data_IF_257225619294
#
_entry.id   IF_257225619294
#
_cell.length_a   1.000
_cell.length_b   1.000
_cell.length_c   1.000
_cell.angle_alpha   90.00
_cell.angle_beta   90.00
_cell.angle_gamma   90.00
#
_symmetry.space_group_name_H-M   'P 1'
#
loop_
_entity.id
_entity.type
_entity.pdbx_description
1 polymer ?
#
# COMPACT_ATOMS: atom_id res chain seq x y z
N UNK A 1 -29.79 14.40 21.83
CA UNK A 1 -28.45 14.14 21.38
C UNK A 1 -28.31 13.34 19.91
N UNK A 2 -28.11 14.26 19.26
CA UNK A 2 -28.46 13.27 17.59
C UNK A 2 -27.17 12.58 17.56
N UNK A 3 -27.52 11.05 17.68
CA UNK A 3 -26.29 10.09 17.42
C UNK A 3 -25.83 10.36 15.94
N UNK A 4 -24.83 11.10 15.92
CA UNK A 4 -24.43 11.73 14.32
C UNK A 4 -23.44 10.49 13.92
N UNK A 5 -23.86 10.28 12.48
CA UNK A 5 -23.14 9.14 12.06
C UNK A 5 -21.96 9.79 11.68
N UNK A 6 -20.56 9.23 12.03
CA UNK A 6 -19.56 9.48 11.34
C UNK A 6 -19.01 8.51 10.22
N UNK A 7 -18.52 8.79 9.06
CA UNK A 7 -17.71 7.98 7.50
C UNK A 7 -16.68 8.63 7.66
N UNK A 8 -15.91 7.51 7.15
CA UNK A 8 -14.54 7.37 6.95
C UNK A 8 -14.54 6.98 5.46
N UNK A 9 -13.51 7.64 4.75
CA UNK A 9 -13.32 7.78 3.37
C UNK A 9 -11.89 7.75 3.26
N UNK A 10 -10.98 6.66 3.12
CA UNK A 10 -9.61 6.69 2.07
C UNK A 10 -9.36 6.92 0.89
N UNK A 11 -9.32 7.71 0.40
CA UNK A 11 -9.46 7.63 -0.92
C UNK A 11 -7.92 7.08 -1.85
N UNK A 12 -7.30 5.84 -1.21
CA UNK A 12 -6.66 5.33 -1.80
C UNK A 12 -6.75 5.18 -3.17
N UNK A 13 -4.89 5.08 -4.18
CA UNK A 13 -4.81 5.11 -5.61
C UNK A 13 -5.65 3.67 -6.10
N UNK A 14 -6.08 2.58 -5.31
CA UNK A 14 -6.25 1.37 -5.92
C UNK A 14 -7.37 0.46 -4.42
N UNK A 15 -7.12 1.13 -3.82
CA UNK A 15 -8.09 0.74 -2.83
C UNK A 15 -9.05 1.97 -1.95
N UNK A 16 -10.33 2.03 -1.79
CA UNK A 16 -11.15 2.60 -1.40
C UNK A 16 -11.96 1.90 -0.24
N UNK A 17 -11.21 2.70 1.15
CA UNK A 17 -12.16 2.27 2.15
C UNK A 17 -12.50 3.20 2.92
N UNK A 18 -14.21 2.57 3.24
CA UNK A 18 -14.77 3.61 3.85
C UNK A 18 -15.99 2.12 4.80
N UNK A 19 -16.81 2.78 5.67
CA UNK A 19 -17.33 2.55 6.68
C UNK A 19 -18.22 4.07 7.89
N UNK A 20 -19.23 3.70 8.18
CA UNK A 20 -19.98 4.07 9.28
C UNK A 20 -19.65 3.87 10.56
N UNK A 21 -19.37 4.63 11.69
CA UNK A 21 -18.86 4.32 12.46
C UNK A 21 -19.70 3.90 14.01
N UNK A 22 -21.39 3.49 13.26
CA UNK A 22 -22.36 3.48 13.70
C UNK A 22 -22.91 1.82 13.79
N UNK A 23 -22.25 1.67 14.91
CA UNK A 23 -23.25 0.11 15.86
C UNK A 23 -22.90 -0.09 17.17
N UNK A 24 -23.75 0.05 17.89
CA UNK A 24 -24.22 1.04 18.92
C UNK A 24 -23.82 -0.37 20.13
N UNK A 25 -23.36 -0.21 21.42
CA UNK A 25 -22.98 -1.08 22.51
C UNK A 25 -24.42 -1.24 23.08
N UNK A 26 -25.16 -2.70 23.18
CA UNK A 26 -25.49 -3.04 23.95
C UNK A 26 -24.89 -3.41 25.66
N UNK A 27 -25.51 -2.65 26.37
CA UNK A 27 -24.74 -3.17 27.60
C UNK A 27 -24.19 -3.86 28.17
N UNK A 28 -23.38 -4.99 29.09
CA UNK A 28 -23.01 -5.07 29.93
C UNK A 28 -21.76 -4.70 31.06
N UNK A 29 -22.26 -4.35 32.07
CA UNK A 29 -21.42 -4.01 33.33
C UNK A 29 -20.20 -4.48 33.55
N UNK A 30 -19.07 -3.44 34.21
CA UNK A 30 -18.00 -4.18 35.15
C UNK A 30 -16.51 -4.80 34.48
N UNK A 31 -15.73 -3.49 34.74
CA UNK A 31 -14.62 -3.93 35.40
C UNK A 31 -13.19 -4.69 34.12
N UNK A 32 -13.04 -3.90 33.14
CA UNK A 32 -11.97 -4.59 32.59
C UNK A 32 -12.13 -3.47 31.28
N UNK A 33 -10.77 -2.88 31.37
CA UNK A 33 -10.43 -1.83 29.77
C UNK A 33 -10.58 -2.94 28.64
N UNK A 34 -10.82 -4.01 28.17
CA UNK A 34 -10.35 -4.71 27.17
C UNK A 34 -11.11 -4.11 25.40
N UNK A 35 -9.61 -4.10 24.56
CA UNK A 35 -9.73 -4.13 23.05
C UNK A 35 -11.07 -5.24 22.63
N UNK A 36 -12.35 -4.79 22.94
CA UNK A 36 -13.18 -5.88 21.75
C UNK A 36 -13.95 -5.13 20.64
N UNK A 37 -12.97 -5.60 19.96
CA UNK A 37 -13.54 -5.47 18.48
C UNK A 37 -14.43 -6.34 17.97
N UNK A 38 -15.41 -5.99 18.34
CA UNK A 38 -16.97 -6.95 18.17
C UNK A 38 -16.84 -7.20 16.53
N UNK A 39 -16.90 -8.94 16.80
CA UNK A 39 -16.87 -9.74 15.36
C UNK A 39 -17.60 -9.11 14.37
N UNK A 40 -17.76 -8.18 13.00
CA UNK A 40 -18.79 -8.42 12.41
C UNK A 40 -18.23 -8.07 10.93
N UNK A 41 -16.97 -8.87 10.74
CA UNK A 41 -15.93 -9.64 9.81
C UNK A 41 -16.72 -9.78 8.69
N UNK A 42 -15.65 -8.65 7.15
CA UNK A 42 -15.76 -9.32 6.01
C UNK A 42 -16.23 -8.11 5.24
N UNK A 43 -16.40 -6.79 5.02
CA UNK A 43 -17.06 -6.49 3.30
C UNK A 43 -15.63 -6.07 3.38
N UNK A 44 -14.81 -7.25 2.54
CA UNK A 44 -13.30 -7.20 2.04
C UNK A 44 -13.51 -7.07 0.46
N UNK A 45 -12.91 -5.81 -0.30
CA UNK A 45 -12.79 -6.06 -1.97
C UNK A 45 -11.91 -4.60 -2.00
N UNK A 46 -10.77 -4.88 -3.41
CA UNK A 46 -9.92 -3.52 -3.73
C UNK A 46 -11.17 -2.41 -4.50
N UNK A 47 -10.75 -1.68 -4.30
CA UNK A 47 -11.67 0.05 -5.36
C UNK A 47 -10.59 0.94 -5.49
N UNK A 48 -11.09 1.36 -6.38
CA UNK A 48 -12.06 1.70 -7.38
C UNK A 48 -11.56 1.57 -9.12
N UNK A 49 -12.04 0.68 -9.31
CA UNK A 49 -12.43 0.62 -10.92
C UNK A 49 -13.71 1.28 -11.65
N UNK A 50 -13.37 2.31 -12.30
CA UNK A 50 -14.46 2.92 -13.10
C UNK A 50 -14.33 2.15 -14.45
N UNK A 51 -15.80 1.86 -14.27
CA UNK A 51 -15.68 1.11 -16.43
C UNK A 51 -17.31 1.65 -17.38
N UNK A 52 -16.83 2.03 -18.10
CA UNK A 52 -18.02 2.90 -18.93
C UNK A 52 -18.51 1.92 -19.99
N UNK A 53 -19.78 1.04 -20.05
CA UNK A 53 -19.70 0.30 -21.58
C UNK A 53 -19.21 0.85 -22.53
N UNK A 54 -18.85 -0.07 -23.44
CA UNK A 54 -18.22 0.66 -25.16
C UNK A 54 -19.25 0.85 -26.03
N UNK A 55 -19.72 1.73 -25.78
CA UNK A 55 -21.13 2.39 -26.67
C UNK A 55 -20.43 1.99 -28.25
N UNK A 56 -19.08 2.48 -28.63
CA UNK A 56 -19.17 2.55 -29.88
C UNK A 56 -18.48 1.03 -30.44
N UNK A 57 -18.81 -0.07 -30.19
CA UNK A 57 -18.41 -1.17 -31.07
C UNK A 57 -19.31 -1.09 -32.03
N UNK A 58 -18.79 -0.55 -32.84
CA UNK A 58 -19.84 -0.84 -34.24
C UNK A 58 -19.66 -2.67 -34.86
N UNK A 59 -20.58 -2.73 -34.55
CA UNK A 59 -20.94 -4.28 -34.81
C UNK A 59 -19.95 -5.32 -36.12
N UNK A 60 -18.81 -5.66 -35.72
CA UNK A 60 -18.18 -6.13 -36.64
C UNK A 60 -18.73 -7.85 -36.63
N UNK A 61 -19.83 -8.09 -36.82
CA UNK A 61 -20.32 -9.82 -37.49
C UNK A 61 -20.73 -10.60 -36.60
N UNK A 62 -21.53 -10.49 -36.06
CA UNK A 62 -21.94 -11.94 -35.42
C UNK A 62 -21.48 -12.73 -34.59
N UNK A 63 -22.00 -12.49 -33.26
CA UNK A 63 -22.05 -13.52 -32.50
C UNK A 63 -23.87 -13.25 -31.61
N UNK A 64 -23.94 -14.58 -31.66
CA UNK A 64 -25.80 -14.36 -31.66
C UNK A 64 -26.30 -14.11 -30.40
N UNK A 65 -27.45 -12.71 -30.61
CA UNK A 65 -28.12 -12.54 -29.30
C UNK A 65 -28.80 -14.07 -28.06
N UNK A 66 -27.96 -14.73 -27.59
CA UNK A 66 -28.57 -15.52 -26.83
C UNK A 66 -27.41 -15.39 -25.25
N UNK A 67 -28.04 -15.40 -24.49
CA UNK A 67 -27.87 -15.60 -22.61
C UNK A 67 -27.31 -14.14 -22.50
N UNK A 68 -28.43 -12.69 -21.61
CA UNK A 68 -28.29 -12.60 -20.77
C UNK A 68 -29.37 -11.10 -20.75
N UNK A 69 -30.53 -11.15 -20.26
CA UNK A 69 -30.79 -10.33 -19.98
C UNK A 69 -31.26 -9.70 -18.61
N UNK A 70 -29.26 -8.53 -18.79
CA UNK A 70 -28.95 -8.09 -17.53
C UNK A 70 -28.76 -6.60 -17.88
N UNK A 71 -29.81 -5.58 -17.84
CA UNK A 71 -29.73 -4.24 -18.09
C UNK A 71 -28.27 -3.77 -17.76
N UNK A 72 -27.63 -3.73 -18.80
CA UNK A 72 -25.77 -3.34 -18.33
C UNK A 72 -26.25 -2.02 -18.12
N UNK A 73 -25.96 -1.70 -16.57
CA UNK A 73 -25.44 -0.05 -16.63
C UNK A 73 -24.96 1.28 -17.05
N UNK A 74 -25.23 2.09 -17.26
CA UNK A 74 -24.61 2.77 -18.42
C UNK A 74 -23.05 3.05 -17.25
N UNK A 75 -22.87 2.99 -16.56
CA UNK A 75 -21.98 2.93 -15.43
C UNK A 75 -21.32 1.79 -14.07
N UNK A 76 -20.73 0.83 -14.63
CA UNK A 76 -20.20 -0.24 -13.38
C UNK A 76 -18.74 0.47 -12.53
N UNK A 77 -19.15 0.00 -11.26
CA UNK A 77 -18.15 1.11 -10.79
C UNK A 77 -17.88 -0.61 -9.62
N UNK A 78 -16.40 -0.51 -9.56
CA UNK A 78 -16.06 -1.43 -8.31
C UNK A 78 -15.68 -3.15 -9.23
N UNK A 79 -16.21 -3.90 -8.01
CA UNK A 79 -15.48 -5.34 -8.23
C UNK A 79 -16.56 -6.41 -9.83
N UNK A 80 -17.29 -5.57 -9.93
CA UNK A 80 -18.46 -5.58 -10.72
C UNK A 80 -17.90 -5.33 -12.79
N UNK A 81 -16.95 -4.41 -12.73
CA UNK A 81 -15.93 -4.35 -13.55
C UNK A 81 -14.91 -5.66 -13.88
N UNK A 82 -14.76 -6.41 -12.79
CA UNK A 82 -13.98 -7.38 -13.22
C UNK A 82 -14.25 -8.57 -13.94
N UNK A 83 -15.55 -8.69 -13.69
CA UNK A 83 -16.31 -9.86 -14.32
C UNK A 83 -17.09 -9.27 -15.70
N UNK A 84 -17.09 -8.53 -16.40
CA UNK A 84 -17.32 -7.80 -17.48
C UNK A 84 -16.33 -7.02 -18.16
N UNK A 85 -14.90 -6.88 -17.60
CA UNK A 85 -13.63 -6.44 -18.01
C UNK A 85 -13.30 -6.51 -19.76
N UNK A 86 -13.61 -7.62 -20.12
CA UNK A 86 -14.05 -8.11 -21.70
C UNK A 86 -14.22 -6.80 -22.83
N UNK A 87 -15.76 -6.46 -22.19
CA UNK A 87 -16.78 -5.60 -22.39
C UNK A 87 -16.53 -4.05 -22.25
N UNK A 88 -15.70 -3.65 -21.42
CA UNK A 88 -15.66 -2.40 -20.56
C UNK A 88 -14.26 -1.67 -20.83
N UNK A 89 -14.65 -0.13 -20.97
CA UNK A 89 -13.33 0.90 -20.84
C UNK A 89 -13.02 0.92 -19.07
N UNK A 90 -12.09 0.47 -18.97
CA UNK A 90 -11.75 0.70 -17.49
C UNK A 90 -10.94 2.44 -17.44
N UNK A 91 -11.09 2.99 -16.62
CA UNK A 91 -10.93 4.41 -16.53
C UNK A 91 -10.66 4.14 -14.58
N UNK A 92 -9.35 5.07 -14.20
CA UNK A 92 -9.06 5.14 -12.90
C UNK A 92 -8.87 6.69 -12.30
N UNK A 93 -10.01 7.10 -11.86
CA UNK A 93 -9.87 8.49 -11.44
C UNK A 93 -8.81 8.92 -10.57
N UNK A 94 -8.06 8.02 -9.51
CA UNK A 94 -7.17 8.21 -9.27
C UNK A 94 -5.82 7.50 -9.61
N UNK A 95 -4.52 8.64 -9.96
CA UNK A 95 -3.43 8.53 -10.47
C UNK A 95 -2.14 9.03 -9.67
N UNK A 96 -1.55 8.40 -8.99
CA UNK A 96 -0.62 8.40 -8.34
C UNK A 96 -0.91 9.65 -7.00
N UNK A 97 -1.93 8.71 -6.12
CA UNK A 97 -2.60 9.47 -5.16
C UNK A 97 -3.51 10.35 -5.16
N UNK A 98 -3.38 10.96 -6.71
CA UNK A 98 -3.77 12.09 -6.84
C UNK A 98 -5.28 12.00 -8.13
N UNK A 99 -6.50 12.38 -7.48
CA UNK A 99 -7.75 12.73 -8.65
C UNK A 99 -7.56 13.60 -9.85
N UNK A 100 -7.47 13.00 -10.46
CA UNK A 100 -7.52 13.83 -12.42
C UNK A 100 -8.86 13.80 -12.77
N UNK A 101 -9.52 12.62 -12.46
CA UNK A 101 -11.15 13.24 -13.24
C UNK A 101 -12.37 12.96 -12.17
N UNK A 102 -12.72 14.30 -11.65
CA UNK A 102 -13.42 14.62 -11.02
C UNK A 102 -15.24 14.02 -11.51
N UNK A 103 -15.30 13.44 -12.81
CA UNK A 103 -16.60 13.02 -12.99
C UNK A 103 -16.57 11.64 -12.75
N UNK A 104 -15.52 11.06 -12.92
CA UNK A 104 -15.29 9.44 -12.54
C UNK A 104 -15.56 9.44 -11.06
N UNK A 105 -14.67 10.49 -10.67
CA UNK A 105 -14.20 10.05 -9.16
C UNK A 105 -15.54 9.89 -7.83
N UNK A 106 -17.07 11.20 -8.43
CA UNK A 106 -18.15 11.80 -8.77
C UNK A 106 -19.40 10.04 -8.26
N UNK A 107 -19.07 9.38 -9.46
CA UNK A 107 -19.49 7.89 -9.60
C UNK A 107 -19.11 6.98 -8.78
N UNK A 108 -17.65 6.69 -8.50
CA UNK A 108 -17.05 5.71 -7.27
C UNK A 108 -17.89 6.52 -6.04
N UNK A 109 -17.81 7.82 -5.71
CA UNK A 109 -18.48 8.01 -4.04
C UNK A 109 -20.13 7.87 -4.59
N UNK A 110 -20.62 7.84 -5.25
CA UNK A 110 -22.30 7.64 -5.80
C UNK A 110 -22.45 6.04 -5.47
N UNK A 111 -21.25 5.79 -5.80
CA UNK A 111 -21.43 3.88 -5.45
C UNK A 111 -21.15 3.79 -4.26
N UNK A 112 -20.47 4.21 -3.84
CA UNK A 112 -19.32 4.20 -2.44
C UNK A 112 -20.97 4.18 -1.32
N UNK A 113 -21.28 5.46 -0.94
CA UNK A 113 -22.42 6.08 -0.26
C UNK A 113 -23.89 5.56 -0.16
N UNK A 114 -24.63 5.47 -1.59
CA UNK A 114 -25.82 4.91 -2.20
C UNK A 114 -25.96 3.28 -2.31
N UNK A 115 -24.96 2.79 -3.23
CA UNK A 115 -24.68 0.97 -3.65
C UNK A 115 -24.54 0.75 -2.02
N UNK A 116 -23.45 1.05 -1.07
CA UNK A 116 -22.39 -0.19 -0.35
C UNK A 116 -22.87 0.67 0.71
N UNK A 117 -23.02 1.49 1.49
CA UNK A 117 -23.05 2.10 2.88
C UNK A 117 -24.63 2.35 3.20
N UNK A 118 -25.34 2.97 1.95
CA UNK A 118 -26.37 3.22 2.00
C UNK A 118 -27.18 4.07 3.23
N UNK A 119 -26.18 5.79 3.47
CA UNK A 119 -26.31 6.26 4.06
C UNK A 119 -26.81 7.58 3.49
N UNK A 120 -27.49 8.52 4.18
CA UNK A 120 -28.02 9.87 3.93
C UNK A 120 -26.83 10.58 4.43
N UNK A 121 -25.97 11.10 3.17
CA UNK A 121 -25.01 12.23 3.12
C UNK A 121 -25.48 13.38 4.17
N UNK A 122 -26.43 13.57 4.17
CA UNK A 122 -27.19 15.08 4.86
C UNK A 122 -27.10 14.64 6.22
N UNK A 123 -27.66 13.76 6.70
CA UNK A 123 -27.26 13.37 8.37
C UNK A 123 -25.91 12.99 8.90
N UNK A 124 -24.95 13.00 7.94
CA UNK A 124 -23.52 13.05 8.09
C UNK A 124 -22.59 13.55 8.51
N UNK A 125 -21.72 13.33 8.97
CA UNK A 125 -20.44 14.13 8.67
C UNK A 125 -19.40 12.86 8.29
N UNK A 126 -18.08 13.17 7.60
CA UNK A 126 -17.59 12.92 6.53
C UNK A 126 -15.91 13.20 6.97
N UNK A 127 -14.96 12.20 7.36
CA UNK A 127 -13.07 12.14 7.29
C UNK A 127 -12.98 11.54 6.72
N UNK A 128 -12.28 12.97 5.56
CA UNK A 128 -11.65 12.26 3.99
C UNK A 128 -10.21 11.76 4.55
N UNK A 129 -9.62 10.92 3.79
CA UNK A 129 -8.33 10.98 4.00
C UNK A 129 -7.54 11.93 2.27
N UNK A 130 -6.64 12.44 2.55
CA UNK A 130 -5.21 13.86 1.78
C UNK A 130 -3.92 12.51 1.71
N UNK A 131 -3.70 12.35 0.69
CA UNK A 131 -2.37 11.89 0.25
C UNK A 131 -1.20 13.45 0.32
N UNK A 132 0.44 12.69 0.96
CA UNK A 132 0.70 13.81 0.99
C UNK A 132 1.16 14.69 -0.29
N UNK A 133 1.66 16.23 -0.02
CA UNK A 133 1.72 16.80 -0.99
C UNK A 133 0.67 17.15 -2.08
N UNK A 134 -0.51 16.80 -1.36
CA UNK A 134 -2.23 17.28 -2.77
C UNK A 134 -1.92 18.44 -2.71
N UNK A 135 -2.42 18.62 -4.22
CA UNK A 135 -2.24 20.52 -4.31
C UNK A 135 -3.43 21.19 -3.77
N UNK A 136 -3.64 22.64 -3.20
CA UNK A 136 -4.62 23.36 -2.52
C UNK A 136 -6.09 22.98 -3.54
N UNK A 137 -5.90 23.08 -4.58
CA UNK A 137 -7.06 23.41 -5.75
C UNK A 137 -7.73 21.87 -5.64
N UNK A 138 -6.97 20.80 -5.21
CA UNK A 138 -8.02 19.59 -5.35
C UNK A 138 -8.46 19.18 -3.63
N UNK A 139 -7.84 19.81 -2.48
CA UNK A 139 -8.44 19.73 -1.17
C UNK A 139 -9.75 20.53 -0.95
N UNK A 140 -9.38 21.73 -1.80
CA UNK A 140 -11.16 22.83 -2.65
C UNK A 140 -11.69 21.94 -3.29
N UNK A 141 -11.80 21.44 -4.37
CA UNK A 141 -12.50 20.46 -5.27
C UNK A 141 -12.73 19.64 -4.40
N UNK A 142 -12.35 18.55 -2.95
CA UNK A 142 -13.28 17.45 -2.40
C UNK A 142 -14.19 18.35 -1.76
N UNK A 143 -14.17 19.32 -0.54
CA UNK A 143 -15.20 19.93 0.19
C UNK A 143 -15.82 20.53 -0.41
N UNK A 144 -15.75 21.31 -1.95
CA UNK A 144 -16.75 21.50 -2.59
C UNK A 144 -17.47 20.40 -2.97
N UNK A 145 -17.15 19.47 -3.58
CA UNK A 145 -17.93 18.20 -3.61
C UNK A 145 -18.98 17.87 -2.85
N UNK A 146 -18.45 17.43 -1.60
CA UNK A 146 -18.84 17.02 -0.19
C UNK A 146 -19.76 18.06 -0.03
N UNK A 147 -19.91 18.95 0.25
CA UNK A 147 -21.33 20.07 0.85
C UNK A 147 -22.17 20.31 -0.43
N UNK A 148 -21.89 20.74 -1.73
CA UNK A 148 -22.38 21.20 -2.55
C UNK A 148 -23.42 19.74 -3.48
N UNK A 149 -22.72 19.01 -3.96
CA UNK A 149 -23.31 17.70 -4.04
C UNK A 149 -24.15 16.92 -3.06
N UNK A 150 -23.36 16.55 -2.43
CA UNK A 150 -23.76 15.68 -1.52
C UNK A 150 -24.39 16.15 -0.35
N UNK A 151 -24.22 17.26 0.31
CA UNK A 151 -24.76 17.91 1.43
C UNK A 151 -24.68 17.36 2.81
N UNK A 152 -23.03 16.66 2.85
CA UNK A 152 -22.78 16.10 3.89
C UNK A 152 -22.86 17.40 5.18
N UNK A 153 -23.28 17.01 6.40
CA UNK A 153 -23.06 17.89 7.59
C UNK A 153 -22.43 18.53 7.95
N UNK A 154 -21.57 17.88 8.18
CA UNK A 154 -19.77 18.14 8.51
C UNK A 154 -18.49 17.30 7.01
N UNK A 155 -17.44 18.13 7.33
CA UNK A 155 -16.63 17.67 6.72
C UNK A 155 -15.22 17.62 7.53
N UNK A 156 -13.84 16.80 7.46
CA UNK A 156 -12.79 17.01 8.08
C UNK A 156 -12.00 16.32 7.10
N UNK A 157 -10.78 17.16 6.65
CA UNK A 157 -9.51 16.30 5.84
C UNK A 157 -8.46 15.99 6.63
N UNK A 158 -7.87 15.22 6.40
CA UNK A 158 -6.83 14.59 7.44
C UNK A 158 -5.90 14.16 6.13
N UNK A 159 -4.19 14.06 6.75
CA UNK A 159 -3.23 13.61 6.15
C UNK A 159 -2.85 11.99 6.14
N UNK A 160 -2.78 11.02 5.60
CA UNK A 160 -2.40 9.81 5.36
C UNK A 160 -1.65 8.89 6.14
N UNK A 161 -0.99 9.75 6.46
CA UNK A 161 1.14 9.73 7.29
C UNK A 161 0.58 9.92 8.91
N UNK A 162 -0.18 11.06 9.15
CA UNK A 162 -0.69 11.23 10.46
C UNK A 162 -2.05 10.38 11.61
N UNK A 163 -2.79 10.34 10.41
CA UNK A 163 -3.84 8.61 10.86
C UNK A 163 -3.12 7.79 11.06
N UNK A 164 -2.36 6.75 10.29
CA UNK A 164 -1.51 6.04 10.22
C UNK A 164 -0.25 6.04 12.07
N UNK A 165 -0.22 7.07 12.61
CA UNK A 165 0.29 7.12 13.55
C UNK A 165 -0.01 7.30 14.73
N UNK A 166 -1.62 7.97 14.41
CA UNK A 166 -2.49 7.80 15.52
C UNK A 166 -3.06 6.53 15.69
N UNK A 167 -3.45 5.68 14.91
CA UNK A 167 -3.39 4.59 15.27
C UNK A 167 -3.30 3.68 15.83
N UNK A 168 -1.35 4.11 15.80
CA UNK A 168 -0.60 3.40 16.73
C UNK A 168 -0.28 4.14 18.38
N UNK A 169 -1.14 4.98 18.39
CA UNK A 169 -0.94 6.25 19.64
C UNK A 169 -0.08 7.14 19.61
N UNK A 170 0.96 7.11 18.77
CA UNK A 170 2.27 7.81 18.43
C UNK A 170 1.97 9.39 17.82
N UNK A 171 2.28 10.71 18.49
CA UNK A 171 2.77 12.00 17.05
C UNK A 171 3.69 12.06 16.64
N UNK A 172 4.58 11.36 17.11
CA UNK A 172 6.01 11.75 16.46
C UNK A 172 6.55 10.08 16.02
N UNK A 173 6.79 10.44 14.87
CA UNK A 173 7.25 9.39 14.04
C UNK A 173 7.72 9.70 12.27
N UNK A 174 7.99 8.68 11.72
CA UNK A 174 8.37 8.62 9.93
C UNK A 174 7.50 7.34 9.80
N UNK A 175 6.45 8.03 8.59
CA UNK A 175 5.68 6.90 8.57
C UNK A 175 5.87 6.61 6.75
N UNK A 176 6.15 5.14 6.52
CA UNK A 176 6.92 5.03 5.00
C UNK A 176 5.12 4.31 4.22
N UNK A 177 4.54 5.00 3.95
CA UNK A 177 3.36 4.48 3.29
C UNK A 177 3.60 4.22 1.71
N UNK A 178 3.35 2.87 1.74
CA UNK A 178 3.36 2.19 -0.17
C UNK A 178 1.94 1.40 -0.50
N UNK A 179 1.72 2.30 -1.36
CA UNK A 179 -0.01 1.56 -1.54
C UNK A 179 0.59 1.06 -2.92
N UNK A 180 -1.33 1.38 -4.15
CA UNK A 180 -0.89 0.84 -5.14
C UNK A 180 0.23 1.54 -6.11
N UNK A 181 0.11 2.65 -6.61
CA UNK A 181 0.16 4.12 -7.36
C UNK A 181 1.71 4.61 -6.77
N UNK A 182 1.77 5.13 -5.30
CA UNK A 182 2.98 5.79 -4.97
C UNK A 182 3.41 5.00 -3.50
N UNK A 183 4.79 5.48 -3.36
CA UNK A 183 5.38 5.15 -2.14
C UNK A 183 5.59 6.97 -1.38
N UNK A 184 5.37 7.19 -0.21
CA UNK A 184 5.63 8.14 0.24
C UNK A 184 6.53 7.98 1.43
N UNK A 185 7.42 8.66 2.03
CA UNK A 185 8.22 8.55 3.48
C UNK A 185 8.17 10.55 3.89
N UNK A 186 6.79 9.96 4.90
CA UNK A 186 6.43 11.17 5.70
C UNK A 186 7.10 11.67 6.89
N UNK A 187 7.55 12.77 7.62
CA UNK A 187 7.87 13.05 8.67
C UNK A 187 7.18 13.28 9.31
N UNK A 188 6.50 13.53 10.62
CA UNK A 188 6.09 13.59 11.81
C UNK A 188 5.95 14.11 13.20
N UNK A 189 6.19 14.97 13.79
CA UNK A 189 6.61 15.43 14.72
C UNK A 189 5.27 16.32 15.40
N UNK A 190 4.86 15.78 16.69
CA UNK A 190 4.13 16.63 17.34
C UNK A 190 2.60 16.21 16.72
N UNK A 191 2.49 15.82 16.31
CA UNK A 191 1.25 15.52 14.67
C UNK A 191 1.40 16.33 13.76
N UNK A 192 2.71 16.95 13.88
CA UNK A 192 2.81 17.98 12.11
C UNK A 192 3.70 17.28 11.65
N UNK A 193 3.20 17.44 10.28
CA UNK A 193 4.04 16.85 8.82
C UNK A 193 4.80 17.78 8.76
N UNK A 194 5.90 17.62 8.10
CA UNK A 194 6.49 18.44 7.15
C UNK A 194 6.83 18.43 5.51
N UNK A 195 5.97 19.12 4.72
CA UNK A 195 5.84 18.77 3.39
C UNK A 195 7.39 19.21 2.33
N UNK A 196 8.16 20.03 2.74
CA UNK A 196 9.48 19.80 2.25
C UNK A 196 10.51 19.02 2.43
N UNK A 197 10.46 18.08 3.69
CA UNK A 197 11.13 17.05 3.79
C UNK A 197 10.19 15.46 3.19
N UNK A 198 9.03 15.35 3.03
CA UNK A 198 8.55 14.45 2.63
C UNK A 198 8.82 13.97 1.17
N UNK A 199 9.34 12.56 0.76
CA UNK A 199 9.76 12.52 0.28
C UNK A 199 8.90 11.82 -0.90
N UNK A 200 8.67 11.27 -2.07
CA UNK A 200 7.94 10.95 -2.92
C UNK A 200 8.52 9.85 -4.03
N UNK A 201 8.12 8.62 -3.98
CA UNK A 201 8.69 8.18 -5.02
C UNK A 201 7.42 7.42 -5.92
N UNK A 202 7.34 7.78 -7.45
CA UNK A 202 6.11 7.30 -7.60
C UNK A 202 6.37 5.09 -8.43
N UNK A 203 6.69 4.98 -7.48
CA UNK A 203 7.29 3.35 -7.44
C UNK A 203 6.20 2.62 -6.67
N UNK A 204 5.20 1.64 -6.70
CA UNK A 204 4.46 0.81 -5.57
C UNK A 204 3.82 -0.26 -6.14
N UNK A 205 3.08 -0.84 -5.92
CA UNK A 205 2.12 -2.14 -5.59
C UNK A 205 2.12 -2.51 -7.15
N UNK A 206 1.58 -1.58 -8.29
CA UNK A 206 1.56 -1.21 -9.48
C UNK A 206 2.25 -1.99 -10.56
N UNK A 207 3.69 -0.95 -10.37
CA UNK A 207 4.54 -0.86 -10.79
C UNK A 207 5.13 -2.10 -10.84
N UNK A 208 5.27 -2.45 -9.50
CA UNK A 208 5.64 -4.07 -9.27
C UNK A 208 4.81 -5.36 -9.82
N UNK A 209 3.16 -5.29 -10.20
CA UNK A 209 3.08 -6.00 -10.81
C UNK A 209 3.04 -5.95 -12.25
N UNK A 210 3.20 -5.02 -13.08
CA UNK A 210 3.84 -4.74 -14.30
C UNK A 210 5.07 -5.07 -14.43
N UNK A 211 5.67 -5.11 -13.74
CA UNK A 211 7.12 -5.12 -13.62
C UNK A 211 6.80 -6.98 -13.82
N UNK A 212 6.31 -7.78 -12.53
CA UNK A 212 6.14 -9.23 -12.57
C UNK A 212 5.88 -9.86 -13.87
N UNK A 213 5.07 -8.63 -14.50
CA UNK A 213 4.20 -9.72 -15.61
C UNK A 213 5.04 -9.50 -16.64
N UNK A 214 6.41 -8.25 -16.87
CA UNK A 214 7.67 -8.44 -18.01
C UNK A 214 8.12 -9.69 -17.69
N UNK A 215 8.72 -9.90 -16.50
CA UNK A 215 9.62 -11.18 -15.69
C UNK A 215 9.36 -12.37 -16.28
N UNK A 216 7.65 -12.52 -16.15
CA UNK A 216 7.16 -13.94 -16.54
C UNK A 216 7.07 -14.35 -17.96
N UNK A 217 6.92 -12.69 -18.85
CA UNK A 217 6.95 -12.96 -19.67
C UNK A 217 8.64 -13.37 -20.46
N UNK A 218 9.32 -12.87 -20.07
CA UNK A 218 10.72 -12.83 -20.23
C UNK A 218 11.17 -14.53 -20.16
N UNK A 219 10.57 -15.16 -18.89
CA UNK A 219 10.47 -16.77 -18.60
C UNK A 219 9.59 -17.23 -19.67
N UNK A 220 8.78 -16.83 -20.64
CA UNK A 220 8.71 -17.50 -21.62
C UNK A 220 6.82 -17.31 -21.35
N UNK A 221 6.34 -17.46 -20.58
CA UNK A 221 4.77 -17.47 -20.29
C UNK A 221 4.36 -15.93 -20.93
N UNK A 222 3.23 -16.74 -22.03
CA UNK A 222 2.63 -15.38 -22.74
C UNK A 222 1.29 -14.35 -21.95
N UNK A 223 1.58 -13.53 -21.09
CA UNK A 223 1.08 -12.79 -20.30
C UNK A 223 0.80 -11.93 -21.09
N UNK A 224 -0.39 -11.28 -20.46
CA UNK A 224 -0.75 -9.80 -21.49
C UNK A 224 -1.28 -8.84 -20.41
N UNK A 225 -0.14 -7.47 -20.61
CA UNK A 225 -0.50 -6.35 -19.90
C UNK A 225 -1.81 -6.13 -18.99
N UNK A 226 -2.89 -5.82 -19.95
CA UNK A 226 -3.78 -5.74 -18.93
C UNK A 226 -5.17 -6.70 -18.81
N UNK A 227 -5.02 -7.88 -19.83
CA UNK A 227 -6.07 -8.69 -19.60
C UNK A 227 -5.21 -9.85 -17.86
N UNK A 228 -3.82 -10.61 -17.85
CA UNK A 228 -3.14 -10.87 -17.30
C UNK A 228 -3.55 -10.05 -15.84
N UNK A 229 -3.16 -9.08 -15.89
CA UNK A 229 -2.89 -8.04 -14.34
C UNK A 229 -3.39 -8.51 -13.28
N UNK A 230 -4.69 -8.62 -13.03
CA UNK A 230 -4.90 -9.01 -12.19
C UNK A 230 -4.41 -10.21 -11.25
N UNK A 231 -4.28 -11.58 -11.97
CA UNK A 231 -3.99 -12.49 -12.07
C UNK A 231 -2.95 -12.52 -11.44
N UNK A 232 -1.55 -11.40 -12.19
CA UNK A 232 -0.28 -11.46 -12.03
C UNK A 232 -0.18 -10.56 -10.27
N UNK A 233 -1.30 -9.84 -10.18
CA UNK A 233 -1.35 -9.14 -8.75
C UNK A 233 -1.43 -9.90 -7.43
N UNK A 234 -2.20 -11.39 -7.73
CA UNK A 234 -3.05 -12.37 -6.93
C UNK A 234 -1.13 -13.03 -6.61
N UNK A 235 -0.79 -13.47 -8.06
CA UNK A 235 0.36 -14.18 -7.88
C UNK A 235 1.66 -13.02 -7.10
N UNK A 236 1.79 -12.05 -7.39
CA UNK A 236 2.38 -11.01 -6.38
C UNK A 236 2.18 -10.77 -5.00
N UNK A 237 0.77 -11.07 -4.34
CA UNK A 237 0.45 -11.19 -3.00
C UNK A 237 0.55 -12.24 -2.24
N UNK A 238 0.75 -13.60 -3.18
CA UNK A 238 0.47 -14.61 -2.73
C UNK A 238 2.14 -15.35 -2.24
N UNK A 239 3.37 -15.01 -3.33
CA UNK A 239 4.34 -15.52 -3.82
C UNK A 239 5.32 -14.64 -3.43
N UNK A 240 5.57 -13.52 -4.25
CA UNK A 240 6.50 -12.65 -3.73
C UNK A 240 7.20 -12.06 -2.31
N UNK A 241 8.28 -11.90 -2.21
CA UNK A 241 8.95 -11.69 -0.63
C UNK A 241 10.04 -10.97 -1.20
N UNK A 242 10.63 -10.05 -0.49
CA UNK A 242 11.44 -8.89 -0.17
C UNK A 242 12.98 -10.13 0.62
N UNK A 243 14.01 -10.33 -0.89
CA UNK A 243 14.96 -11.19 -0.17
C UNK A 243 16.00 -10.37 0.95
N UNK A 244 16.54 -10.48 2.03
CA UNK A 244 17.14 -10.74 3.44
C UNK A 244 18.94 -10.62 2.22
N UNK A 245 19.81 -9.95 2.31
CA UNK A 245 21.12 -10.32 1.78
C UNK A 245 21.91 -11.59 2.66
N UNK A 246 21.40 -11.47 3.24
CA UNK A 246 21.80 -12.38 4.84
C UNK A 246 21.48 -13.64 4.21
N UNK A 247 20.65 -14.26 3.40
CA UNK A 247 20.35 -15.69 3.23
C UNK A 247 20.76 -16.00 2.09
N UNK A 248 21.96 -15.17 1.10
CA UNK A 248 23.33 -15.46 0.92
C UNK A 248 24.20 -15.87 1.56
N UNK A 249 24.55 -15.55 2.68
CA UNK A 249 25.50 -15.84 3.36
C UNK A 249 25.41 -17.09 4.63
N UNK A 250 24.15 -17.61 4.63
CA UNK A 250 24.02 -19.12 5.00
C UNK A 250 23.54 -19.91 4.23
N UNK A 251 23.31 -19.73 2.29
CA UNK A 251 23.39 -20.70 1.62
C UNK A 251 24.77 -21.09 0.99
N UNK A 252 25.48 -19.77 1.10
CA UNK A 252 27.05 -20.18 0.54
C UNK A 252 27.80 -20.43 1.57
N UNK A 253 27.58 -20.05 3.14
CA UNK A 253 28.34 -20.83 4.33
C UNK A 253 27.79 -22.52 4.23
N UNK A 254 26.51 -22.63 3.98
CA UNK A 254 26.05 -24.07 3.76
C UNK A 254 27.03 -24.98 2.54
N UNK A 255 27.56 -23.91 1.66
CA UNK A 255 28.87 -24.48 0.86
C UNK A 255 29.87 -24.43 0.68
N UNK A 256 30.26 -23.83 1.95
CA UNK A 256 31.68 -23.54 2.58
C UNK A 256 31.80 -24.97 3.40
N UNK A 257 30.87 -24.74 3.92
CA UNK A 257 31.01 -25.66 5.59
C UNK A 257 30.80 -27.31 4.95
N UNK A 258 30.15 -27.56 3.78
CA UNK A 258 30.78 -28.96 3.05
C UNK A 258 32.27 -28.97 3.01
N UNK A 259 32.89 -27.55 2.03
CA UNK A 259 33.97 -28.04 1.58
C UNK A 259 35.60 -27.84 2.61
N UNK A 260 35.07 -27.24 3.86
CA UNK A 260 35.85 -27.55 4.80
C UNK A 260 35.85 -28.88 5.60
N UNK A 261 34.75 -29.74 5.48
CA UNK A 261 34.69 -30.84 6.44
C UNK A 261 35.92 -32.00 5.59
N UNK A 262 35.96 -31.41 4.29
CA UNK A 262 37.05 -32.29 3.27
C UNK A 262 38.51 -32.04 3.82
N UNK A 263 38.99 -31.02 4.03
CA UNK A 263 40.51 -30.25 4.23
C UNK A 263 40.93 -30.74 5.67
N UNK A 264 39.90 -31.38 6.59
CA UNK A 264 40.90 -31.83 7.66
C UNK A 264 40.92 -33.05 8.07
N UNK A 265 40.48 -34.10 7.22
CA UNK A 265 41.24 -35.02 7.54
C UNK A 265 41.72 -35.40 6.22
N UNK A 266 43.30 -35.17 6.58
CA UNK A 266 44.33 -35.36 5.47
C UNK A 266 44.46 -36.81 5.47
N UNK A 267 44.03 -37.36 3.90
CA UNK A 267 44.69 -38.60 3.91
C UNK A 267 43.20 -39.15 2.38
N UNK A 268 43.72 -39.02 1.30
CA UNK A 268 43.53 -39.90 -0.15
C UNK A 268 43.95 -39.22 -1.00
N UNK A 269 44.65 -39.82 -2.03
CA UNK A 269 45.26 -39.60 -3.25
C UNK A 269 44.22 -38.33 -4.16
N UNK A 270 45.17 -37.65 -5.00
CA UNK A 270 44.42 -37.22 -5.92
C UNK A 270 44.58 -37.76 -7.14
N UNK A 271 43.65 -38.52 -7.34
CA UNK A 271 43.61 -39.63 -8.86
C UNK A 271 42.54 -38.36 -9.90
N UNK A 272 42.88 -38.00 -10.86
CA UNK A 272 42.34 -37.00 -11.80
C UNK A 272 41.63 -38.30 -12.86
N UNK A 273 40.69 -38.76 -12.07
CA UNK A 273 39.75 -39.38 -12.91
C UNK A 273 38.35 -39.65 -12.91
N UNK A 274 37.35 -39.09 -13.76
CA UNK A 274 35.96 -39.14 -14.04
C UNK A 274 35.53 -38.81 -12.67
N UNK A 275 34.98 -37.70 -12.33
CA UNK A 275 33.69 -36.97 -11.94
C UNK A 275 33.26 -36.56 -13.22
N UNK A 276 31.81 -37.26 -13.51
CA UNK A 276 30.87 -36.93 -14.92
C UNK A 276 30.14 -35.59 -14.27
N UNK A 277 29.91 -34.60 -14.96
CA UNK A 277 29.08 -33.15 -14.82
C UNK A 277 27.88 -33.34 -14.42
N UNK A 278 27.17 -34.29 -13.87
CA UNK A 278 26.13 -34.43 -13.13
C UNK A 278 25.97 -34.51 -11.59
N UNK A 279 27.03 -34.40 -10.90
CA UNK A 279 26.86 -34.15 -9.53
C UNK A 279 26.77 -32.99 -9.06
N UNK A 280 27.80 -31.99 -10.18
CA UNK A 280 27.69 -30.46 -10.07
C UNK A 280 26.07 -29.99 -10.35
N UNK A 281 25.71 -30.56 -11.53
CA UNK A 281 24.58 -30.22 -11.91
C UNK A 281 23.60 -30.45 -10.86
N UNK A 282 23.18 -31.49 -9.64
CA UNK A 282 22.21 -31.67 -8.52
C UNK A 282 22.54 -30.92 -7.37
N UNK A 283 23.09 -29.94 -6.66
CA UNK A 283 23.72 -28.90 -6.29
C UNK A 283 23.29 -27.85 -6.55
N UNK A 284 23.11 -27.22 -7.35
CA UNK A 284 22.61 -25.84 -8.30
C UNK A 284 21.37 -26.30 -8.43
N UNK A 285 21.08 -27.61 -9.00
CA UNK A 285 19.04 -27.55 -9.16
C UNK A 285 18.65 -28.09 -7.44
N UNK A 286 19.42 -28.09 -6.40
CA UNK A 286 18.66 -28.31 -5.19
C UNK A 286 18.55 -26.81 -4.83
N UNK A 287 19.28 -25.64 -4.55
CA UNK A 287 18.97 -24.68 -4.59
C UNK A 287 17.82 -23.92 -5.05
N UNK A 288 17.90 -24.41 -6.90
CA UNK A 288 17.06 -23.82 -7.45
C UNK A 288 15.57 -24.17 -7.37
N UNK A 289 15.58 -25.54 -6.67
CA UNK A 289 13.97 -25.80 -6.64
C UNK A 289 13.36 -25.58 -5.11
N UNK A 290 13.95 -24.70 -4.24
CA UNK A 290 13.79 -24.37 -3.06
C UNK A 290 13.15 -22.45 -3.35
N UNK A 291 13.46 -22.32 -4.08
CA UNK A 291 12.85 -20.91 -4.71
C UNK A 291 11.35 -21.06 -5.31
N UNK A 292 11.18 -21.98 -6.18
CA UNK A 292 10.50 -22.26 -7.05
C UNK A 292 9.21 -22.49 -6.72
N UNK A 293 8.14 -21.92 -6.47
CA UNK A 293 6.60 -21.90 -6.53
C UNK A 293 6.10 -22.23 -7.56
N UNK A 294 4.55 -23.04 -7.55
CA UNK A 294 4.13 -23.75 -8.68
C UNK A 294 2.73 -22.92 -8.02
N UNK A 295 1.93 -22.19 -9.03
CA UNK A 295 0.32 -21.67 -8.72
C UNK A 295 -0.45 -21.81 -10.01
N UNK A 296 -1.84 -22.48 -10.25
CA UNK A 296 -2.75 -22.78 -10.92
C UNK A 296 -3.03 -21.03 -11.33
N UNK A 297 -3.02 -20.71 -12.49
CA UNK A 297 -4.06 -19.70 -13.27
C UNK A 297 -5.17 -19.55 -13.71
N UNK A 298 -5.95 -19.21 -13.86
CA UNK A 298 -7.54 -19.68 -13.78
C UNK A 298 -8.15 -19.87 -15.11
N UNK A 299 -7.21 -20.84 -15.91
CA UNK A 299 -7.79 -20.96 -17.37
C UNK A 299 -7.22 -22.72 -17.22
N UNK A 300 -6.71 -22.72 -15.90
CA UNK A 300 -6.24 -24.10 -15.35
C UNK A 300 -4.59 -24.46 -15.66
N UNK A 301 -3.80 -23.95 -16.24
CA UNK A 301 -2.34 -23.64 -16.73
C UNK A 301 -2.11 -23.88 -15.59
N UNK A 302 -0.65 -23.79 -15.25
CA UNK A 302 0.12 -24.20 -13.89
C UNK A 302 1.53 -23.44 -14.11
N UNK A 303 1.92 -22.31 -13.88
CA UNK A 303 3.03 -21.82 -13.65
C UNK A 303 4.09 -21.79 -12.43
N UNK A 304 5.16 -21.98 -13.13
CA UNK A 304 6.36 -21.99 -12.00
C UNK A 304 6.96 -20.66 -12.24
N UNK A 305 7.00 -20.06 -10.67
CA UNK A 305 7.47 -18.28 -10.54
C UNK A 305 8.79 -18.83 -9.50
N UNK A 306 10.05 -18.57 -9.95
CA UNK A 306 11.27 -18.53 -9.08
C UNK A 306 11.65 -17.38 -8.40
N UNK A 307 12.88 -16.91 -9.23
CA UNK A 307 13.67 -15.74 -9.06
C UNK A 307 12.60 -14.29 -8.90
N UNK A 308 11.71 -14.09 -9.85
CA UNK A 308 11.08 -13.22 -10.13
C UNK A 308 9.95 -12.87 -8.79
N UNK A 309 9.81 -13.85 -8.11
CA UNK A 309 9.44 -13.49 -6.33
C UNK A 309 9.63 -12.32 -5.86
N UNK A 310 11.50 -12.34 -5.91
CA UNK A 310 12.38 -11.51 -5.36
C UNK A 310 13.02 -10.25 -6.26
N UNK A 311 12.82 -10.88 -7.54
CA UNK A 311 13.41 -9.59 -8.34
C UNK A 311 12.36 -8.63 -8.40
N UNK A 312 10.66 -8.94 -8.26
CA UNK A 312 10.29 -8.28 -8.62
C UNK A 312 10.09 -7.21 -7.45
N UNK A 313 9.74 -7.20 -6.25
CA UNK A 313 9.52 -6.14 -5.16
C UNK A 313 11.02 -5.39 -5.29
N UNK A 314 12.36 -6.33 -5.73
CA UNK A 314 13.12 -5.36 -5.72
C UNK A 314 12.90 -3.64 -6.16
N UNK A 315 12.32 -3.90 -6.89
CA UNK A 315 12.05 -2.63 -7.71
C UNK A 315 11.68 -1.60 -6.38
N UNK A 316 11.36 -1.78 -5.52
CA UNK A 316 11.00 -0.96 -3.96
C UNK A 316 12.39 -0.20 -3.67
N UNK A 317 13.53 -0.56 -3.87
CA UNK A 317 14.90 -0.52 -3.62
C UNK A 317 16.00 0.25 -4.93
N UNK A 318 15.83 -0.86 -5.94
CA UNK A 318 15.85 -0.12 -7.03
C UNK A 318 15.48 -0.08 -7.91
N UNK A 319 14.95 1.74 -7.99
CA UNK A 319 13.48 1.94 -9.05
C UNK A 319 14.48 1.86 -10.19
N UNK A 320 15.56 1.83 -10.95
CA UNK A 320 16.04 2.14 -12.18
C UNK A 320 15.95 0.36 -12.95
N UNK A 321 15.35 -0.98 -12.16
CA UNK A 321 15.25 -1.62 -12.67
C UNK A 321 14.10 -1.80 -13.56
N UNK A 322 12.90 -0.68 -12.94
CA UNK A 322 11.80 -0.14 -14.16
C UNK A 322 11.98 1.01 -14.50
N UNK A 323 12.95 1.09 -15.18
CA UNK A 323 13.33 2.61 -15.78
C UNK A 323 12.72 4.01 -15.15
N UNK A 324 12.68 3.62 -13.71
CA UNK A 324 12.97 4.85 -13.07
C UNK A 324 13.76 5.13 -12.09
N UNK A 325 13.99 7.41 -12.67
CA UNK A 325 15.11 7.32 -11.73
C UNK A 325 14.70 8.14 -10.19
N UNK A 326 15.60 7.53 -9.43
CA UNK A 326 15.44 7.96 -8.02
C UNK A 326 15.76 7.20 -7.45
N UNK A 327 15.94 7.51 -5.75
CA UNK A 327 16.50 7.07 -4.33
C UNK A 327 15.39 5.68 -4.59
N UNK A 328 15.69 4.63 -3.98
CA UNK A 328 15.23 3.80 -3.20
C UNK A 328 14.72 4.23 -2.00
N UNK A 329 13.59 3.32 -1.70
CA UNK A 329 13.22 3.71 -0.46
C UNK A 329 13.92 3.62 0.95
N UNK A 330 14.77 2.62 1.02
CA UNK A 330 15.57 3.23 2.23
C UNK A 330 16.25 5.03 1.97
N UNK A 331 16.57 4.54 1.01
CA UNK A 331 17.33 5.60 0.76
C UNK A 331 16.57 7.08 0.76
N UNK A 332 15.42 7.04 0.85
CA UNK A 332 14.34 8.42 0.66
C UNK A 332 14.41 8.39 2.24
N UNK A 333 14.26 6.68 3.09
CA UNK A 333 13.80 7.34 4.38
C UNK A 333 15.50 7.49 4.96
N UNK A 334 16.46 7.28 4.73
CA UNK A 334 17.98 7.87 5.47
C UNK A 334 17.84 9.43 5.15
N UNK A 335 17.65 9.87 3.96
CA UNK A 335 17.73 11.19 3.07
C UNK A 335 16.39 12.01 4.26
N UNK A 336 15.19 11.56 4.09
CA UNK A 336 14.06 12.40 4.97
C UNK A 336 14.68 12.39 6.53
N UNK A 337 15.36 11.35 7.02
CA UNK A 337 15.45 11.69 9.07
C UNK A 337 17.39 12.77 8.43
N UNK A 338 18.06 12.32 7.41
CA UNK A 338 19.01 13.26 7.49
C UNK A 338 18.75 14.70 7.44
N UNK A 339 17.61 15.39 6.32
CA UNK A 339 17.35 16.70 6.40
C UNK A 339 16.45 17.38 7.87
N UNK A 340 15.74 16.37 8.45
CA UNK A 340 15.37 16.84 9.48
C UNK A 340 16.62 17.44 10.63
N UNK A 341 15.91 18.47 11.42
CA UNK A 341 16.63 18.80 12.74
C UNK A 341 17.57 17.73 13.82
N UNK A 342 18.54 17.99 13.91
CA UNK A 342 19.15 16.55 14.62
C UNK A 342 18.25 16.36 16.22
N UNK A 343 17.83 17.07 16.38
CA UNK A 343 17.03 16.86 17.91
C UNK A 343 16.16 15.85 17.75
N UNK A 344 15.43 15.85 16.55
CA UNK A 344 14.54 14.90 16.31
C UNK A 344 14.70 13.68 15.48
N UNK A 345 15.83 13.96 14.93
CA UNK A 345 16.69 12.52 14.28
C UNK A 345 16.54 11.26 14.97
N UNK A 346 17.02 11.46 15.83
CA UNK A 346 16.81 10.02 17.04
C UNK A 346 15.91 9.66 17.96
N UNK A 347 14.63 10.40 17.94
CA UNK A 347 13.09 10.37 17.94
C UNK A 347 12.73 9.48 16.50
N UNK A 348 12.89 10.05 15.15
CA UNK A 348 12.44 9.02 13.65
C UNK A 348 13.09 8.00 13.90
N UNK A 349 14.30 7.98 14.33
CA UNK A 349 14.82 6.56 14.05
C UNK A 349 14.29 5.38 14.52
N UNK A 350 13.72 5.70 15.96
CA UNK A 350 12.77 4.63 16.99
C UNK A 350 11.79 4.66 16.42
N UNK A 351 11.00 5.25 16.18
CA UNK A 351 9.46 5.14 15.38
C UNK A 351 9.27 5.36 14.02
N UNK A 352 9.96 4.38 13.24
CA UNK A 352 9.76 4.05 11.55
C UNK A 352 8.33 3.30 11.68
N UNK A 353 7.26 3.43 10.53
CA UNK A 353 5.99 2.89 10.63
C UNK A 353 5.72 2.51 9.43
N UNK A 354 6.04 1.36 9.16
CA UNK A 354 5.10 0.89 7.94
C UNK A 354 3.15 0.62 8.09
N UNK A 355 3.44 1.62 6.42
CA UNK A 355 1.90 1.56 6.31
C UNK A 355 1.20 1.00 4.84
N UNK A 356 0.48 0.94 4.28
CA UNK A 356 -0.05 0.51 2.93
C UNK A 356 0.37 -0.86 2.28
N UNK A 357 -0.55 -1.48 1.41
CA UNK A 357 -0.13 -2.73 1.11
C UNK A 357 1.00 -3.32 0.47
N UNK A 358 1.46 -2.67 -0.40
CA UNK A 358 3.04 -2.54 -0.61
C UNK A 358 4.22 -3.24 0.38
N UNK A 359 3.90 -2.94 1.61
CA UNK A 359 4.55 -2.92 2.95
C UNK A 359 4.38 -4.54 3.36
N UNK A 360 3.22 -5.42 2.57
CA UNK A 360 3.07 -6.53 2.99
C UNK A 360 3.89 -7.38 2.72
N UNK A 361 5.01 -7.68 2.09
CA UNK A 361 6.27 -8.44 1.49
C UNK A 361 6.85 -9.06 2.98
N UNK A 362 6.64 -10.14 2.70
CA UNK A 362 7.86 -10.51 4.03
C UNK A 362 9.33 -10.51 3.58
N UNK A 363 9.95 -10.02 5.06
CA UNK A 363 11.05 -9.46 4.95
C UNK A 363 11.79 -8.44 4.48
N UNK A 364 10.21 -7.10 3.88
CA UNK A 364 10.61 -6.18 4.38
C UNK A 364 11.30 -5.38 5.59
N UNK A 365 10.65 -5.25 6.47
CA UNK A 365 11.08 -4.41 7.65
C UNK A 365 12.50 -5.25 8.08
N UNK A 366 13.33 -6.36 8.04
CA UNK A 366 14.72 -6.45 8.56
C UNK A 366 15.31 -6.02 7.07
N UNK A 367 15.07 -6.04 5.85
CA UNK A 367 15.32 -5.65 4.69
C UNK A 367 16.12 -3.93 4.24
N UNK A 368 15.24 -3.59 5.26
CA UNK A 368 14.68 -1.78 5.61
C UNK A 368 15.93 -1.58 6.74
N UNK A 369 15.93 -2.61 7.54
CA UNK A 369 16.64 -2.41 8.83
C UNK A 369 17.90 -2.34 8.47
N UNK A 370 18.22 -2.83 7.81
CA UNK A 370 19.59 -3.31 7.26
C UNK A 370 20.45 -2.02 6.07
N UNK A 371 19.62 -1.60 5.79
CA UNK A 371 19.99 -1.05 4.64
C UNK A 371 20.10 0.59 4.93
N UNK A 372 19.21 0.91 6.54
CA UNK A 372 19.29 1.96 7.22
C UNK A 372 20.37 2.18 7.69
N UNK A 373 20.59 1.02 8.69
CA UNK A 373 22.00 0.54 9.44
C UNK A 373 23.38 1.13 8.67
N UNK A 374 23.28 0.33 7.40
CA UNK A 374 24.14 0.07 6.49
C UNK A 374 24.55 2.25 6.05
N UNK A 375 24.01 2.38 5.34
CA UNK A 375 23.38 3.84 5.33
C UNK A 375 23.95 5.14 6.15
N UNK A 376 23.75 4.73 7.59
CA UNK A 376 24.12 5.39 9.28
C UNK A 376 25.35 5.06 9.39
N UNK A 377 25.77 3.52 9.11
CA UNK A 377 27.35 3.48 9.77
C UNK A 377 28.64 3.57 8.09
N UNK A 378 28.00 4.11 7.15
CA UNK A 378 28.90 4.96 6.05
C UNK A 378 28.84 6.31 6.40
N UNK A 379 27.51 7.00 6.29
CA UNK A 379 27.64 8.36 5.95
C UNK A 379 27.67 9.02 7.70
N UNK A 380 27.06 8.46 9.04
CA UNK A 380 26.80 9.22 9.93
C UNK A 380 28.19 8.89 10.64
N UNK A 381 28.73 7.23 10.86
CA UNK A 381 29.52 6.96 11.46
C UNK A 381 30.88 6.83 11.33
N UNK A 382 31.01 7.16 9.82
CA UNK A 382 32.24 6.75 8.54
C UNK A 382 33.03 5.73 9.32
N UNK A 383 31.97 4.66 9.17
CA UNK A 383 32.84 2.98 9.68
C UNK A 383 33.14 2.74 10.98
N UNK A 384 32.85 3.63 11.85
CA UNK A 384 32.67 3.10 13.16
C UNK A 384 31.91 1.87 13.46
N UNK A 385 32.07 0.89 13.73
CA UNK A 385 30.85 0.16 14.17
C UNK A 385 30.47 -0.06 15.61
N UNK A 386 31.67 0.31 16.23
CA UNK A 386 31.08 0.46 17.94
C UNK A 386 29.73 1.85 18.25
N UNK A 387 29.84 2.60 17.34
CA UNK A 387 29.07 3.77 17.40
C UNK A 387 27.29 2.80 17.13
N UNK A 388 27.21 1.71 16.06
CA UNK A 388 26.16 1.75 15.94
C UNK A 388 24.87 0.72 16.95
N UNK A 389 26.08 0.72 18.42
CA UNK A 389 25.27 0.41 19.21
C UNK A 389 24.36 1.03 20.24
N UNK A 390 24.75 2.63 19.82
CA UNK A 390 24.08 3.30 20.65
C UNK A 390 22.33 4.05 19.59
N UNK A 391 22.45 3.76 18.61
CA UNK A 391 21.39 3.71 17.52
C UNK A 391 20.14 2.65 17.81
N UNK A 392 18.81 3.34 18.84
CA UNK A 392 17.89 2.73 18.62
C UNK A 392 17.27 2.65 17.44
N UNK A 393 17.91 1.50 16.33
CA UNK A 393 16.92 1.93 14.89
C UNK A 393 15.43 0.86 15.43
N UNK A 394 13.97 1.29 15.38
CA UNK A 394 12.74 0.25 15.49
C UNK A 394 12.20 0.68 14.35
N UNK A 395 11.76 -0.33 13.58
CA UNK A 395 10.68 -0.45 12.54
C UNK A 395 9.68 -1.06 12.88
N UNK A 396 8.32 -0.37 12.68
CA UNK A 396 7.10 -0.88 13.54
C UNK A 396 6.31 -1.72 12.04
N UNK A 397 5.97 -2.42 11.88
CA UNK A 397 5.43 -3.48 11.24
C UNK A 397 3.90 -4.20 11.70
N UNK A 398 3.36 -3.08 12.33
CA UNK A 398 1.85 -3.79 12.43
C UNK A 398 0.92 -4.97 11.34
N UNK A 399 0.58 -5.67 12.45
CA UNK A 399 -0.11 -6.86 11.48
C UNK A 399 -1.24 -6.40 10.47
N UNK A 400 -1.95 -5.54 10.88
CA UNK A 400 -2.96 -4.68 9.74
C UNK A 400 -2.66 -3.32 9.39
N UNK A 401 -1.06 -3.18 9.19
CA UNK A 401 -0.61 -2.27 8.21
C UNK A 401 -1.28 -1.80 6.71
N UNK A 402 -1.59 -3.03 6.11
CA UNK A 402 -2.51 -2.94 4.95
C UNK A 402 -3.49 -1.67 4.59
N UNK A 403 -4.34 -1.20 5.60
CA UNK A 403 -5.33 -0.71 6.28
C UNK A 403 -5.52 0.39 7.41
N UNK A 404 -3.99 0.71 7.92
CA UNK A 404 -3.79 1.54 8.58
C UNK A 404 -3.80 2.86 8.70
N UNK A 405 -3.98 3.38 7.74
CA UNK A 405 -4.52 5.04 7.31
C UNK A 405 -5.83 5.27 7.82
N UNK A 406 -6.95 4.27 7.17
CA UNK A 406 -8.45 3.84 7.68
C UNK A 406 -8.42 3.83 9.30
N UNK A 407 -7.85 2.66 9.47
CA UNK A 407 -7.81 2.56 10.73
C UNK A 407 -7.91 3.75 11.81
N UNK A 408 -6.66 4.66 11.58
CA UNK A 408 -6.39 5.52 12.25
C UNK A 408 -7.87 6.91 11.98
N UNK A 409 -7.94 6.85 10.54
CA UNK A 409 -9.37 7.74 10.09
C UNK A 409 -10.57 7.18 11.38
N UNK A 410 -10.98 6.09 11.20
CA UNK A 410 -11.64 5.56 12.21
C UNK A 410 -11.64 5.45 13.65
N UNK A 411 -10.29 5.53 14.41
CA UNK A 411 -10.23 5.88 15.72
C UNK A 411 -10.00 7.67 15.59
N UNK A 412 -10.08 8.38 15.06
CA UNK A 412 -10.19 10.08 15.24
C UNK A 412 -11.46 10.28 15.25
N UNK A 413 -12.02 9.71 13.68
CA UNK A 413 -13.37 10.23 13.80
C UNK A 413 -14.49 9.52 14.63
N UNK A 414 -13.88 8.58 15.29
CA UNK A 414 -14.57 8.04 16.85
C UNK A 414 -14.62 8.65 18.11
N UNK A 415 -13.10 9.16 18.03
CA UNK A 415 -13.19 10.06 19.30
C UNK A 415 -13.48 11.88 19.29
N UNK A 416 -13.70 12.47 17.98
CA UNK A 416 -14.05 13.37 17.39
C UNK A 416 -15.40 13.84 17.04
N UNK A 417 -16.52 12.81 17.07
CA UNK A 417 -17.39 12.67 16.30
C UNK A 417 -18.88 13.82 16.97
N UNK A 418 -18.24 13.86 18.81
CA UNK A 418 -19.16 14.67 19.45
C UNK A 418 -18.67 16.06 19.40
N UNK A 419 -17.76 16.36 18.53
CA UNK A 419 -16.85 17.77 18.92
C UNK A 419 -16.93 18.90 17.86
N UNK A 420 -17.83 19.75 18.25
CA UNK A 420 -18.07 20.05 17.06
C UNK A 420 -17.14 21.28 16.30
N UNK A 421 -15.88 21.73 17.42
CA UNK A 421 -14.83 22.30 16.91
C UNK A 421 -13.99 22.07 15.79
N UNK A 422 -14.41 20.74 15.99
CA UNK A 422 -13.11 19.74 15.12
C UNK A 422 -13.72 19.76 13.31
N UNK A 423 -14.88 19.32 13.05
CA UNK A 423 -15.69 19.10 12.00
C UNK A 423 -15.85 20.58 11.07
N UNK A 424 -15.54 20.57 9.94
CA UNK A 424 -16.08 22.02 9.21
C UNK A 424 -17.85 22.02 8.86
N UNK A 425 -18.24 22.98 9.52
CA UNK A 425 -19.39 22.80 9.18
C UNK A 425 -20.20 22.97 7.96
N UNK A 426 -21.31 22.63 6.90
CA UNK A 426 -22.13 23.36 6.13
C UNK A 426 -22.37 25.15 6.20
N UNK A 427 -22.30 25.16 7.59
CA UNK A 427 -22.78 26.82 7.78
C UNK A 427 -21.24 27.22 8.01
N UNK A 428 -20.14 26.69 8.27
CA UNK A 428 -18.69 27.59 8.10
C UNK A 428 -18.17 27.43 6.60
N UNK A 429 -18.64 26.49 5.81
CA UNK A 429 -18.43 26.64 4.43
C UNK A 429 -19.65 27.45 3.27
N UNK A 430 -20.82 28.01 3.96
CA UNK A 430 -21.63 28.86 3.42
C UNK A 430 -21.00 30.28 3.44
N UNK A 431 -21.06 30.62 4.84
CA UNK A 431 -20.07 32.14 5.23
C UNK A 431 -18.59 32.97 4.80
N UNK A 432 -17.49 31.17 4.85
CA UNK A 432 -16.37 31.71 4.31
C UNK A 432 -15.61 31.10 2.85
N UNK A 433 -17.21 29.94 2.53
CA UNK A 433 -16.85 29.20 1.56
C UNK A 433 -15.47 28.52 1.58
N UNK A 434 -14.84 27.88 0.36
CA UNK A 434 -13.50 27.28 0.73
C UNK A 434 -12.50 27.67 1.30
N UNK A 435 -11.91 28.28 1.80
CA UNK A 435 -11.48 29.51 3.12
C UNK A 435 -11.12 28.46 4.25
N UNK A 436 -12.88 27.67 4.83
CA UNK A 436 -12.98 27.19 5.71
C UNK A 436 -12.10 26.05 6.08
N UNK A 437 -11.18 25.63 4.67
CA UNK A 437 -9.96 24.93 4.91
C UNK A 437 -9.12 24.93 5.79
N UNK A 438 -8.66 26.24 6.21
CA UNK A 438 -7.46 26.72 7.54
C UNK A 438 -7.49 26.10 8.59
N UNK A 439 -9.29 25.41 8.62
CA UNK A 439 -9.56 24.77 10.15
C UNK A 439 -8.79 23.50 9.85
N UNK A 440 -8.19 22.69 8.68
CA UNK A 440 -7.93 21.32 8.39
C UNK A 440 -6.62 21.01 9.19
N UNK A 441 -6.07 22.27 9.75
CA UNK A 441 -4.71 22.33 10.09
C UNK A 441 -4.26 22.56 9.00
N UNK A 442 -2.37 23.52 9.02
CA UNK A 442 -1.63 24.13 7.92
C UNK A 442 -0.72 22.74 7.24
N UNK A 443 -1.54 21.97 6.29
CA UNK A 443 -0.79 20.85 5.51
C UNK A 443 0.02 21.82 4.53
#
# INVERSE_FOLDING_TARGET
MNNRNVVVCDNGTGVLESSSSTFGLVTLSNLFALIAVCEMWLCWREFPYLCVPLRSWKATASYEESLMEQEIKDVIVGEACAEFRHQLDINYPVNNGIVQNWDDMGHVWDHAFYSELKIDPTECQILLTDPPLNPSKNREKMVETMFEKYNFAGVFIQIQAVLTLYAQGLLTGLVIDSGDGVTHVVPVVDGYSFPHLTKRMNVAGRHITSYLVDLLSRRGYAMNRTADFETVREIKEKLCYIRNVVELIDCTNYYIQFHVVMITKGSINWDLRHHTCEELHLSYFHVCHCVLAVTPLPDGRVIKVGTERFQAPEALFTPELIDVEGDGMADMVFRCIQEMDIDNRMMLYQHIVLSGGSTMYPGLPSRLEKEILDRYLDVVLKGNKDGLKKLRLRIEDPPRRKHMVYLGGAVLAGIMKDAPEFWITREDYLEEGVACLSKCGQA
#
